data_IF_244010071657
#
_entry.id   IF_244010071657
#
_cell.length_a   1.000
_cell.length_b   1.000
_cell.length_c   1.000
_cell.angle_alpha   90.00
_cell.angle_beta   90.00
_cell.angle_gamma   90.00
#
_symmetry.space_group_name_H-M   'P 1'
#
loop_
_entity.id
_entity.type
_entity.pdbx_description
1 polymer ?
#
# COMPACT_ATOMS: atom_id res chain seq x y z
N UNK A 1 8.89 6.56 12.87
CA UNK A 1 9.02 5.13 14.23
C UNK A 1 7.65 5.41 14.70
N UNK A 2 7.11 4.04 14.22
CA UNK A 2 6.40 3.56 14.84
C UNK A 2 5.69 3.78 16.39
N UNK A 3 4.36 4.64 17.11
CA UNK A 3 4.15 4.86 18.06
C UNK A 3 3.53 3.98 18.80
N UNK A 4 4.33 2.43 18.98
CA UNK A 4 3.93 1.58 20.02
C UNK A 4 5.14 1.45 21.12
N UNK A 5 4.49 1.29 22.53
CA UNK A 5 5.77 0.74 23.36
C UNK A 5 6.46 0.02 23.21
N UNK A 6 7.71 -0.03 22.87
CA UNK A 6 8.38 -1.68 23.09
C UNK A 6 8.50 -2.63 23.76
N UNK A 7 8.23 -3.59 23.89
CA UNK A 7 8.60 -5.01 24.76
C UNK A 7 9.61 -4.74 24.94
N UNK A 8 10.03 -5.27 26.21
CA UNK A 8 11.65 -5.37 26.24
C UNK A 8 12.23 -6.58 25.00
N UNK A 9 13.73 -6.10 24.79
CA UNK A 9 14.46 -6.87 23.90
C UNK A 9 14.12 -8.43 24.01
N UNK A 10 13.59 -9.71 23.10
CA UNK A 10 14.48 -11.19 23.83
C UNK A 10 15.38 -11.41 23.70
N UNK A 11 16.33 -12.26 24.81
CA UNK A 11 17.57 -12.88 24.50
C UNK A 11 17.97 -13.16 23.16
N UNK A 12 19.02 -12.34 22.82
CA UNK A 12 19.44 -12.25 21.78
C UNK A 12 19.28 -11.52 20.60
N UNK A 13 18.56 -10.64 20.71
CA UNK A 13 17.93 -9.55 19.95
C UNK A 13 19.03 -8.36 20.00
N UNK A 14 19.55 -7.62 18.93
CA UNK A 14 20.27 -6.91 18.64
C UNK A 14 19.88 -5.57 17.99
N UNK A 15 19.47 -4.56 18.76
CA UNK A 15 18.55 -3.53 18.53
C UNK A 15 19.28 -2.54 17.59
N UNK A 16 20.75 -2.59 17.02
CA UNK A 16 21.45 -1.66 16.06
C UNK A 16 21.11 -2.28 14.94
N UNK A 17 21.61 -4.14 15.19
CA UNK A 17 20.78 -4.95 13.35
C UNK A 17 19.51 -4.54 13.23
N UNK A 18 18.57 -4.26 14.34
CA UNK A 18 17.29 -3.91 14.10
C UNK A 18 17.10 -2.85 12.98
N UNK A 19 17.96 -1.62 13.74
CA UNK A 19 17.93 -0.71 13.11
C UNK A 19 18.37 -0.46 11.44
N UNK A 20 19.56 -0.70 11.21
CA UNK A 20 20.52 -0.93 10.26
C UNK A 20 19.70 -1.59 9.23
N UNK A 21 18.87 -2.88 9.51
CA UNK A 21 17.72 -3.43 8.74
C UNK A 21 16.99 -2.60 8.32
N UNK A 22 16.23 -1.60 8.90
CA UNK A 22 15.15 -1.37 8.89
C UNK A 22 15.26 -0.10 7.95
N UNK A 23 16.52 0.80 8.30
CA UNK A 23 17.24 1.51 7.23
C UNK A 23 17.41 0.87 5.36
N UNK A 24 18.14 -0.08 5.79
CA UNK A 24 17.90 -0.70 4.66
C UNK A 24 17.23 -1.38 3.75
N UNK A 25 16.04 -1.99 4.56
CA UNK A 25 14.83 -2.19 3.43
C UNK A 25 13.95 -1.21 2.91
N UNK A 26 13.76 -0.20 3.74
CA UNK A 26 13.10 1.12 3.42
C UNK A 26 13.63 1.36 2.01
N UNK A 27 14.93 1.24 1.48
CA UNK A 27 15.44 1.38 -0.13
C UNK A 27 15.24 0.18 -1.10
N UNK A 28 14.75 -0.65 -0.47
CA UNK A 28 14.30 -2.11 -1.37
C UNK A 28 12.65 -2.37 -1.38
N UNK A 29 12.39 -1.70 -2.70
CA UNK A 29 10.78 -1.70 -2.52
C UNK A 29 10.93 -2.99 -3.10
N UNK A 30 11.44 -4.02 -3.80
CA UNK A 30 11.23 -4.80 -4.42
C UNK A 30 10.77 -6.47 -3.15
N UNK A 31 11.48 -5.72 -1.90
CA UNK A 31 10.89 -6.91 -0.83
C UNK A 31 9.92 -6.54 -0.08
N UNK A 32 8.86 -5.24 -0.43
CA UNK A 32 7.49 -4.90 -0.30
C UNK A 32 6.57 -5.49 -1.11
N UNK A 33 5.76 -6.33 -0.72
CA UNK A 33 4.04 -6.71 -1.30
C UNK A 33 3.42 -6.14 -0.49
N UNK A 34 2.36 -5.71 -1.06
CA UNK A 34 1.17 -4.71 -0.86
C UNK A 34 -0.26 -5.83 -0.98
N UNK A 35 -0.46 -6.78 0.08
CA UNK A 35 -1.86 -7.71 -0.13
C UNK A 35 -3.34 -7.27 -0.87
N UNK A 36 -3.29 -6.17 0.42
CA UNK A 36 -4.73 -5.52 0.50
C UNK A 36 -4.00 -3.60 1.59
N UNK A 37 -5.30 -2.80 1.24
CA UNK A 37 -5.00 -1.37 2.02
C UNK A 37 -5.98 -0.72 1.58
N UNK A 38 -6.85 0.19 2.63
CA UNK A 38 -7.55 0.87 2.65
C UNK A 38 -7.15 2.31 2.77
N UNK A 39 -7.62 3.30 1.80
CA UNK A 39 -7.17 5.32 2.18
C UNK A 39 -7.81 5.74 1.79
N UNK A 40 -7.13 6.44 2.41
CA UNK A 40 -8.10 8.25 2.05
C UNK A 40 -6.99 8.97 1.32
N UNK A 41 -7.81 8.78 -0.18
CA UNK A 41 -6.99 9.83 -1.03
C UNK A 41 -7.51 10.78 -0.98
N UNK A 42 -6.72 11.80 -0.91
CA UNK A 42 -7.35 13.64 -0.94
C UNK A 42 -6.83 13.89 -2.90
N UNK A 43 -7.62 13.78 -3.12
CA UNK A 43 -8.23 14.60 -4.35
C UNK A 43 -8.07 16.54 -4.25
N UNK A 44 -8.05 17.06 -5.41
CA UNK A 44 -8.23 18.33 -5.51
C UNK A 44 -9.58 18.88 -4.82
N UNK A 45 -10.78 18.56 -4.76
CA UNK A 45 -12.39 18.81 -4.83
C UNK A 45 -12.65 17.53 -3.91
N UNK A 46 -12.07 16.43 -3.06
CA UNK A 46 -12.51 16.03 -2.37
C UNK A 46 -11.45 14.80 -2.01
N UNK A 47 -11.97 14.07 -0.27
CA UNK A 47 -11.34 13.00 -0.21
C UNK A 47 -12.07 11.30 -0.74
N UNK A 48 -11.25 10.47 -1.41
CA UNK A 48 -11.85 9.43 -2.09
C UNK A 48 -11.22 8.36 -1.46
N UNK A 49 -12.30 6.98 -0.89
CA UNK A 49 -12.00 6.39 -0.20
C UNK A 49 -11.66 5.37 -1.10
N UNK A 50 -10.65 5.08 -1.22
CA UNK A 50 -9.61 3.94 -1.90
C UNK A 50 -9.06 2.20 -1.46
N UNK A 51 -9.70 1.74 -2.09
CA UNK A 51 -9.03 0.05 -1.32
C UNK A 51 -8.34 -0.86 -2.58
N UNK A 52 -7.39 -2.13 -2.25
CA UNK A 52 -7.09 -2.71 -2.86
C UNK A 52 -7.06 -4.16 -1.77
N UNK A 53 -7.76 -5.17 -2.62
CA UNK A 53 -7.28 -6.54 -1.89
C UNK A 53 -7.87 -7.48 -3.25
N UNK A 54 -8.04 -8.52 -2.74
CA UNK A 54 -8.33 -9.91 -3.67
C UNK A 54 -9.09 -9.95 -5.09
N UNK A 55 -10.11 -8.96 -4.58
CA UNK A 55 -11.28 -8.64 -5.54
C UNK A 55 -10.38 -7.16 -6.95
N UNK A 56 -9.36 -6.88 -6.64
CA UNK A 56 -8.69 -6.19 -7.45
C UNK A 56 -9.15 -4.17 -6.03
N UNK A 57 -9.11 -3.41 -7.62
CA UNK A 57 -8.99 -1.56 -7.35
C UNK A 57 -10.42 -1.66 -7.00
N UNK A 58 -10.94 -0.59 -5.88
CA UNK A 58 -12.20 -0.51 -6.03
C UNK A 58 -11.97 1.29 -5.22
N UNK A 59 -12.84 2.67 -5.55
CA UNK A 59 -12.67 3.59 -5.47
C UNK A 59 -14.10 4.35 -5.18
N UNK A 60 -14.44 5.49 -4.17
CA UNK A 60 -15.60 5.84 -4.32
C UNK A 60 -16.43 6.80 -4.99
N UNK A 61 -15.46 7.12 -5.69
CA UNK A 61 -15.29 8.48 -6.88
C UNK A 61 -16.45 7.93 -7.71
N UNK A 62 -16.69 8.80 -8.49
CA UNK A 62 -18.16 8.31 -9.26
C UNK A 62 -17.51 8.16 -10.99
N UNK A 63 -16.83 8.65 -11.62
CA UNK A 63 -15.16 8.04 -12.13
C UNK A 63 -14.96 6.42 -11.88
N UNK A 64 -14.94 6.01 -11.09
CA UNK A 64 -14.71 4.82 -10.72
C UNK A 64 -15.68 4.00 -10.79
N UNK A 65 -17.06 4.16 -10.31
CA UNK A 65 -18.15 3.65 -10.19
C UNK A 65 -18.68 3.05 -11.69
N UNK A 66 -18.59 4.27 -12.80
CA UNK A 66 -18.43 4.61 -14.35
C UNK A 66 -18.14 3.45 -15.18
N UNK A 67 -16.36 3.11 -14.55
CA UNK A 67 -15.52 2.77 -15.47
C UNK A 67 -14.64 1.95 -14.83
N UNK A 68 -14.80 1.29 -13.85
CA UNK A 68 -13.71 0.42 -12.68
C UNK A 68 -12.13 1.16 -13.37
N UNK A 69 -11.97 2.38 -13.38
CA UNK A 69 -10.68 3.36 -13.27
C UNK A 69 -11.23 4.79 -13.31
N UNK A 70 -10.24 4.95 -12.22
CA UNK A 70 -10.41 6.87 -11.85
C UNK A 70 -8.94 7.11 -11.76
N UNK A 71 -8.84 8.46 -11.77
CA UNK A 71 -7.15 9.27 -11.55
C UNK A 71 -6.56 8.46 -9.93
N UNK A 72 -6.65 8.52 -9.20
CA UNK A 72 -6.50 7.70 -8.15
C UNK A 72 -5.96 6.38 -7.98
N UNK A 73 -7.01 5.54 -9.06
CA UNK A 73 -6.52 4.16 -8.85
C UNK A 73 -5.41 4.11 -9.67
N UNK A 74 -5.52 4.39 -10.90
CA UNK A 74 -4.31 4.98 -11.65
C UNK A 74 -2.71 5.66 -11.19
N UNK A 75 -3.26 6.48 -9.88
CA UNK A 75 -2.33 6.97 -9.27
C UNK A 75 -1.43 6.09 -8.40
N UNK A 76 -2.48 5.72 -7.67
CA UNK A 76 -1.98 4.56 -6.84
C UNK A 76 -0.53 3.45 -7.48
N UNK A 77 -1.45 2.93 -8.87
CA UNK A 77 -0.64 1.67 -9.72
C UNK A 77 1.09 2.34 -10.01
N UNK A 78 0.75 3.71 -9.76
CA UNK A 78 2.47 4.10 -10.19
C UNK A 78 3.41 4.40 -8.88
N UNK A 79 2.68 4.81 -8.33
CA UNK A 79 3.16 4.54 -6.43
C UNK A 79 3.74 3.27 -6.12
N UNK A 80 2.52 2.27 -6.20
CA UNK A 80 2.90 0.79 -5.84
C UNK A 80 3.75 -0.10 -7.10
N UNK A 81 4.05 0.57 -7.87
CA UNK A 81 4.53 -0.63 -9.20
C UNK A 81 5.53 -1.17 -8.66
N UNK A 82 5.50 -2.59 -8.83
CA UNK A 82 5.97 -3.10 -8.50
C UNK A 82 5.87 -4.31 -6.93
N UNK A 83 4.97 -3.33 -6.73
CA UNK A 83 4.71 -3.75 -5.20
C UNK A 83 3.27 -4.15 -4.92
N UNK A 84 2.65 -4.56 -5.64
CA UNK A 84 1.11 -4.67 -5.86
C UNK A 84 1.40 -6.27 -7.12
N UNK A 85 0.35 -6.80 -6.53
CA UNK A 85 -0.14 -7.89 -7.80
C UNK A 85 -0.86 -7.07 -8.93
N UNK A 86 -0.26 -7.37 -9.99
CA UNK A 86 -1.40 -6.80 -11.08
C UNK A 86 -2.56 -8.46 -11.18
N UNK A 87 -3.42 -8.06 -10.40
CA UNK A 87 -4.65 -8.86 -10.93
C UNK A 87 -5.56 -8.56 -12.05
N UNK A 88 -5.10 -9.07 -12.94
CA UNK A 88 -5.73 -8.64 -14.13
C UNK A 88 -7.01 -9.60 -13.87
N UNK A 89 -7.94 -8.54 -14.03
CA UNK A 89 -9.66 -8.77 -14.07
C UNK A 89 -9.87 -9.30 -15.12
N UNK A 90 -9.70 -11.37 -15.21
CA UNK A 90 -10.47 -11.72 -16.33
C UNK A 90 -12.07 -11.39 -16.36
N UNK A 91 -12.34 -10.42 -17.39
CA UNK A 91 -13.69 -9.97 -18.23
C UNK A 91 -13.93 -11.27 -18.63
N UNK A 92 -14.99 -12.05 -17.69
CA UNK A 92 -15.59 -13.33 -18.40
C UNK A 92 -17.03 -12.19 -19.37
#
# INVERSE_FOLDING_TARGET
MLKRDPLPYAPGQNVVSDVEKAKRYSTEPERIRFRSFDIAFRGENNTHQTTYNENGWNCNCDFFKSRSVCCHTMALERVLSGMIEVTQQVVE
#
